data_IF_156367909157
#
_entry.id   IF_156367909157
#
_cell.length_a   1.000
_cell.length_b   1.000
_cell.length_c   1.000
_cell.angle_alpha   90.00
_cell.angle_beta   90.00
_cell.angle_gamma   90.00
#
_symmetry.space_group_name_H-M   'P 1'
#
loop_
_entity.id
_entity.type
_entity.pdbx_description
1 polymer ?
#
# COMPACT_ATOMS: atom_id res chain seq x y z
N UNK A 1 -42.88 -57.34 -16.93
CA UNK A 1 -41.82 -56.52 -17.75
C UNK A 1 -43.00 -55.05 -17.75
N UNK A 2 -43.23 -54.46 -16.66
CA UNK A 2 -43.73 -52.87 -16.72
C UNK A 2 -43.32 -52.05 -15.46
N UNK A 3 -41.80 -52.53 -14.58
CA UNK A 3 -41.50 -51.84 -13.91
C UNK A 3 -39.57 -51.53 -13.60
N UNK A 4 -39.04 -52.03 -14.66
CA UNK A 4 -37.54 -52.13 -14.88
C UNK A 4 -37.41 -51.04 -16.17
N UNK A 5 -38.58 -50.42 -16.77
CA UNK A 5 -38.23 -49.03 -17.71
C UNK A 5 -38.65 -48.02 -16.81
N UNK A 6 -39.39 -48.06 -15.78
CA UNK A 6 -39.36 -46.84 -14.89
C UNK A 6 -38.52 -46.36 -14.01
N UNK A 7 -37.61 -47.23 -13.65
CA UNK A 7 -36.25 -47.01 -12.21
C UNK A 7 -35.19 -46.83 -13.26
N UNK A 8 -35.43 -46.68 -14.68
CA UNK A 8 -33.99 -46.41 -16.04
C UNK A 8 -34.39 -45.08 -16.38
N UNK A 9 -35.75 -44.55 -16.41
CA UNK A 9 -36.10 -42.62 -16.40
C UNK A 9 -35.69 -42.08 -15.20
N UNK A 10 -36.15 -42.38 -14.06
CA UNK A 10 -35.86 -42.12 -13.12
C UNK A 10 -34.28 -41.57 -12.24
N UNK A 11 -33.05 -42.38 -12.67
CA UNK A 11 -31.63 -42.22 -13.15
C UNK A 11 -31.31 -41.27 -13.70
N UNK A 12 -31.81 -40.88 -15.22
CA UNK A 12 -31.51 -40.26 -15.75
C UNK A 12 -31.70 -38.32 -15.61
N UNK A 13 -32.83 -38.51 -15.38
CA UNK A 13 -33.23 -37.43 -14.57
C UNK A 13 -32.42 -36.95 -13.59
N UNK A 14 -32.08 -38.00 -12.44
CA UNK A 14 -31.14 -37.30 -12.26
C UNK A 14 -30.29 -36.72 -12.14
N UNK A 15 -29.08 -37.64 -12.68
CA UNK A 15 -27.53 -37.05 -13.63
C UNK A 15 -28.07 -35.99 -14.36
N UNK A 16 -29.03 -36.13 -15.20
CA UNK A 16 -29.32 -34.51 -15.93
C UNK A 16 -29.45 -33.06 -15.03
N UNK A 17 -30.30 -33.30 -13.96
CA UNK A 17 -30.15 -32.40 -13.08
C UNK A 17 -29.22 -31.50 -11.66
N UNK A 18 -28.66 -33.01 -11.89
CA UNK A 18 -27.38 -32.61 -10.84
C UNK A 18 -26.30 -31.91 -11.69
N UNK A 19 -25.99 -32.37 -13.14
CA UNK A 19 -24.93 -31.68 -14.06
C UNK A 19 -25.31 -30.26 -14.32
N UNK A 20 -26.30 -30.21 -14.51
CA UNK A 20 -27.37 -28.80 -15.01
C UNK A 20 -26.86 -27.87 -13.66
N UNK A 21 -26.97 -28.48 -12.07
CA UNK A 21 -26.85 -27.47 -10.74
C UNK A 21 -25.00 -27.53 -11.11
N UNK A 22 -24.46 -28.02 -10.84
CA UNK A 22 -23.54 -27.77 -10.93
C UNK A 22 -22.46 -26.73 -11.33
N UNK A 23 -23.65 -27.19 -13.13
CA UNK A 23 -22.57 -26.00 -13.96
C UNK A 23 -23.71 -24.72 -14.20
N UNK A 24 -24.51 -24.77 -13.22
CA UNK A 24 -25.33 -23.22 -12.49
C UNK A 24 -24.30 -22.48 -11.47
N UNK A 25 -24.26 -23.50 -10.80
CA UNK A 25 -23.58 -23.22 -9.31
C UNK A 25 -21.83 -22.82 -9.51
N UNK A 26 -21.43 -23.39 -10.46
CA UNK A 26 -20.06 -23.01 -10.85
C UNK A 26 -20.09 -21.70 -11.38
N UNK A 27 -21.17 -21.28 -12.27
CA UNK A 27 -21.46 -20.08 -13.39
C UNK A 27 -21.26 -18.89 -11.93
N UNK A 28 -21.76 -19.29 -10.46
CA UNK A 28 -21.65 -17.83 -9.86
C UNK A 28 -20.53 -17.68 -9.33
N UNK A 29 -19.65 -18.11 -9.26
CA UNK A 29 -18.05 -17.63 -9.44
C UNK A 29 -17.10 -16.97 -10.78
N UNK A 30 -18.02 -16.94 -11.81
CA UNK A 30 -17.56 -15.76 -12.65
C UNK A 30 -17.90 -14.70 -13.26
N UNK A 31 -18.38 -13.80 -12.51
CA UNK A 31 -18.39 -12.23 -12.56
C UNK A 31 -17.23 -11.73 -12.98
N UNK A 32 -16.92 -11.95 -14.29
CA UNK A 32 -16.09 -11.10 -14.86
C UNK A 32 -16.83 -9.80 -15.36
N UNK A 33 -16.65 -9.19 -14.45
CA UNK A 33 -17.62 -7.59 -14.73
C UNK A 33 -16.03 -6.83 -15.10
N UNK A 34 -15.78 -7.16 -16.76
CA UNK A 34 -15.32 -6.19 -17.21
C UNK A 34 -16.20 -4.66 -17.54
N UNK A 35 -15.43 -4.47 -16.39
CA UNK A 35 -16.28 -2.63 -16.48
C UNK A 35 -14.69 -1.35 -16.71
N UNK A 36 -15.08 -0.84 -17.80
CA UNK A 36 -14.35 0.26 -18.42
C UNK A 36 -13.35 0.98 -17.38
N UNK A 37 -11.56 0.89 -17.91
CA UNK A 37 -10.91 1.34 -17.13
C UNK A 37 -11.38 2.95 -17.26
N UNK A 38 -12.59 3.35 -16.10
CA UNK A 38 -12.40 5.05 -15.42
C UNK A 38 -11.94 5.30 -14.48
N UNK A 39 -11.26 4.31 -13.77
CA UNK A 39 -10.61 4.94 -12.97
C UNK A 39 -9.53 5.96 -13.29
N UNK A 40 -10.14 7.47 -13.34
CA UNK A 40 -9.71 8.49 -12.98
C UNK A 40 -8.64 8.10 -11.23
N UNK A 41 -7.48 7.30 -11.52
CA UNK A 41 -6.54 7.43 -10.10
C UNK A 41 -6.40 9.00 -9.87
N UNK A 42 -7.32 9.49 -9.09
CA UNK A 42 -7.36 10.08 -7.85
C UNK A 42 -6.21 9.78 -7.29
N UNK A 43 -5.12 9.25 -7.81
CA UNK A 43 -4.03 9.68 -6.79
C UNK A 43 -4.04 9.82 -5.13
N UNK A 44 -4.51 9.37 -4.07
CA UNK A 44 -4.45 9.75 -2.38
C UNK A 44 -3.51 9.46 -2.45
N UNK A 45 -2.92 10.97 -1.61
CA UNK A 45 -1.62 10.20 -0.71
C UNK A 45 -2.40 9.64 0.68
N UNK A 46 -2.37 8.33 0.58
CA UNK A 46 -2.60 7.48 1.63
C UNK A 46 -1.76 7.49 2.37
N UNK A 47 -2.15 6.88 3.64
CA UNK A 47 -0.78 6.29 4.95
C UNK A 47 -0.32 5.24 3.88
N UNK A 48 0.89 5.16 4.41
CA UNK A 48 1.78 3.97 4.33
C UNK A 48 2.73 3.65 5.42
N UNK A 49 2.47 2.08 5.89
CA UNK A 49 3.59 1.80 6.72
C UNK A 49 4.42 0.64 6.23
N UNK A 50 6.06 1.24 6.93
CA UNK A 50 7.03 0.38 7.33
C UNK A 50 7.63 0.06 8.39
N UNK A 51 7.90 -1.41 8.47
CA UNK A 51 8.34 -2.16 9.71
C UNK A 51 9.41 -2.53 8.89
N UNK A 52 10.65 -1.82 10.31
CA UNK A 52 11.67 -2.26 10.24
C UNK A 52 11.96 -3.08 11.63
N UNK A 53 12.42 -4.25 11.48
CA UNK A 53 13.07 -4.96 12.82
C UNK A 53 11.52 -4.82 13.74
N UNK A 54 12.10 -4.05 14.86
CA UNK A 54 10.63 -3.66 15.81
C UNK A 54 10.88 -2.52 15.94
N UNK A 55 10.95 -1.56 15.04
CA UNK A 55 10.33 -0.43 14.36
C UNK A 55 9.46 -0.06 13.38
N UNK A 56 8.10 0.72 13.45
CA UNK A 56 7.31 0.54 12.76
C UNK A 56 7.19 1.91 11.98
N UNK A 57 7.49 2.70 11.43
CA UNK A 57 7.14 3.61 10.82
C UNK A 57 5.61 3.94 9.89
N UNK A 58 4.74 5.20 10.16
CA UNK A 58 3.53 5.03 9.73
C UNK A 58 3.68 7.25 9.28
N UNK A 59 3.46 6.76 7.88
CA UNK A 59 3.57 7.79 7.00
C UNK A 59 2.99 8.33 6.14
N UNK A 60 2.11 9.81 5.75
CA UNK A 60 1.43 10.36 5.40
C UNK A 60 1.78 11.56 4.67
N UNK A 61 1.89 11.98 3.09
CA UNK A 61 1.94 12.90 2.63
C UNK A 61 1.02 13.52 2.53
N UNK A 62 1.70 15.11 2.74
CA UNK A 62 0.09 16.47 3.09
C UNK A 62 -0.19 16.88 1.83
N UNK A 63 0.93 17.83 1.28
CA UNK A 63 0.80 18.42 0.17
C UNK A 63 2.09 18.39 -1.09
N UNK A 64 1.91 17.50 -2.13
CA UNK A 64 3.22 17.42 -2.96
C UNK A 64 3.02 18.06 -4.16
N UNK A 65 2.13 19.18 -4.33
CA UNK A 65 2.05 20.08 -5.57
C UNK A 65 3.17 21.11 -5.61
N UNK A 66 4.01 21.88 -6.75
CA UNK A 66 4.78 22.67 -7.13
C UNK A 66 4.31 24.16 -7.02
N UNK A 67 3.37 24.29 -5.85
CA UNK A 67 3.25 25.50 -5.37
C UNK A 67 3.32 25.82 -4.27
N UNK A 68 3.43 24.18 -3.29
CA UNK A 68 3.88 23.91 -2.16
C UNK A 68 5.52 24.86 -1.62
N UNK A 69 5.34 25.18 -0.29
CA UNK A 69 6.64 25.88 -0.11
C UNK A 69 7.45 25.18 0.21
N UNK A 70 7.04 23.57 1.04
CA UNK A 70 7.35 22.53 1.03
C UNK A 70 6.95 21.29 1.24
N UNK A 71 7.42 20.42 0.73
CA UNK A 71 6.78 18.59 0.85
C UNK A 71 6.45 18.26 2.53
N UNK A 72 5.62 18.30 2.92
CA UNK A 72 5.42 17.83 3.80
C UNK A 72 4.58 15.98 5.00
N UNK A 73 5.60 15.29 4.96
CA UNK A 73 4.99 13.92 5.63
C UNK A 73 4.78 14.05 6.88
N UNK A 74 3.56 13.65 7.53
CA UNK A 74 3.40 13.18 8.77
C UNK A 74 3.91 11.88 9.17
N UNK A 75 4.51 11.81 9.96
CA UNK A 75 5.12 11.14 10.52
C UNK A 75 4.85 10.25 11.84
N UNK A 76 4.71 9.10 12.19
CA UNK A 76 4.56 8.37 13.56
C UNK A 76 5.71 7.47 13.59
N UNK A 77 6.06 6.95 14.55
CA UNK A 77 7.30 6.26 14.25
C UNK A 77 7.13 5.53 16.20
N UNK A 78 6.89 3.86 16.10
CA UNK A 78 6.78 3.31 16.91
C UNK A 78 7.83 1.83 17.51
N UNK A 79 8.28 1.97 18.60
CA UNK A 79 8.67 0.58 18.91
C UNK A 79 8.34 -0.13 20.19
N UNK A 80 8.20 -1.11 20.34
CA UNK A 80 8.40 -1.88 21.60
C UNK A 80 9.69 -2.08 22.40
N UNK A 81 10.86 -2.20 22.02
CA UNK A 81 12.21 -1.90 22.13
C UNK A 81 13.17 -1.26 22.21
N UNK A 82 13.89 -0.60 22.76
CA UNK A 82 15.29 0.07 22.22
C UNK A 82 14.60 1.47 22.28
N UNK A 83 15.47 2.59 21.74
CA UNK A 83 15.09 3.89 21.91
C UNK A 83 14.96 4.42 20.32
N UNK A 84 14.31 5.11 19.92
CA UNK A 84 14.25 6.26 18.82
C UNK A 84 15.39 6.94 18.78
N UNK A 85 16.66 7.10 18.50
CA UNK A 85 17.50 8.27 18.64
C UNK A 85 18.08 8.21 17.30
N UNK A 86 17.39 7.89 16.41
CA UNK A 86 17.44 8.36 14.84
C UNK A 86 17.52 9.78 14.78
N UNK A 87 18.58 10.75 13.97
CA UNK A 87 17.95 11.77 13.08
C UNK A 87 16.97 11.60 11.84
N UNK A 88 15.75 11.51 11.78
CA UNK A 88 15.15 11.38 10.56
C UNK A 88 15.71 12.92 9.41
N UNK A 89 16.35 13.43 9.66
CA UNK A 89 16.33 14.21 8.69
C UNK A 89 18.32 14.07 7.97
N UNK A 90 18.34 13.25 8.79
CA UNK A 90 20.01 12.20 8.45
C UNK A 90 19.96 11.06 7.70
N UNK A 91 18.69 10.26 7.93
CA UNK A 91 18.52 8.87 7.45
C UNK A 91 16.96 9.14 6.31
N UNK A 92 16.27 10.20 6.10
CA UNK A 92 15.26 10.14 4.93
C UNK A 92 15.99 10.54 4.11
N UNK A 93 15.64 9.87 2.64
CA UNK A 93 15.34 10.52 1.22
C UNK A 93 14.38 10.84 0.83
N UNK A 94 13.98 11.38 -0.12
CA UNK A 94 13.15 11.07 -1.41
C UNK A 94 13.78 10.92 -2.51
N UNK A 95 12.90 9.88 -3.14
CA UNK A 95 13.63 9.48 -4.57
C UNK A 95 12.28 9.79 -5.27
N UNK A 96 12.99 10.77 -6.68
CA UNK A 96 11.61 10.46 -8.04
C UNK A 96 11.69 9.84 -8.57
N UNK A 97 10.65 10.00 -9.35
CA UNK A 97 10.67 8.80 -10.49
C UNK A 97 11.87 8.89 -11.78
N UNK A 98 13.02 9.26 -11.34
CA UNK A 98 14.03 9.08 -12.47
C UNK A 98 15.24 8.44 -11.56
N UNK A 99 15.12 8.41 -10.33
CA UNK A 99 15.62 7.90 -9.25
C UNK A 99 17.21 8.87 -8.64
N UNK A 100 16.09 10.43 -8.72
CA UNK A 100 17.56 11.05 -8.31
C UNK A 100 16.83 11.32 -6.54
N UNK A 101 18.02 11.66 -5.39
CA UNK A 101 17.67 11.39 -4.40
C UNK A 101 17.67 12.72 -3.53
N UNK A 102 16.75 13.13 -3.02
CA UNK A 102 16.62 14.35 -2.28
C UNK A 102 16.82 14.67 -0.39
N UNK A 103 17.63 14.95 0.34
CA UNK A 103 17.42 15.41 1.29
C UNK A 103 16.27 15.61 2.08
N UNK A 104 15.58 15.53 3.26
CA UNK A 104 15.16 15.83 4.24
C UNK A 104 15.26 16.94 4.63
N UNK A 105 14.56 18.16 4.49
CA UNK A 105 15.46 19.31 4.95
C UNK A 105 15.32 20.01 6.54
N UNK A 106 14.20 19.41 7.19
CA UNK A 106 13.76 19.86 8.39
C UNK A 106 12.89 18.61 9.11
N UNK A 107 13.10 18.25 10.29
CA UNK A 107 12.02 17.49 11.17
C UNK A 107 11.29 18.48 12.40
N UNK A 108 10.22 18.65 12.08
CA UNK A 108 9.17 19.04 13.43
C UNK A 108 8.08 18.00 14.04
N UNK A 109 9.01 17.82 15.34
CA UNK A 109 8.29 16.84 15.89
C UNK A 109 9.21 16.58 17.41
N UNK A 110 9.04 15.71 17.42
CA UNK A 110 9.46 14.92 18.79
C UNK A 110 10.79 14.12 18.98
N UNK A 111 11.87 15.06 19.70
CA UNK A 111 13.38 15.17 19.44
C UNK A 111 13.73 13.23 19.51
N UNK A 112 14.77 13.35 19.15
CA UNK A 112 15.54 11.37 19.32
C UNK A 112 15.35 11.20 20.46
N UNK A 113 14.81 9.82 20.69
CA UNK A 113 14.43 9.13 22.19
C UNK A 113 13.19 9.08 21.98
N UNK A 114 13.26 7.68 23.35
CA UNK A 114 12.00 7.11 24.00
C UNK A 114 11.50 6.21 22.81
N UNK A 115 10.11 5.48 23.11
CA UNK A 115 9.21 4.80 22.13
C UNK A 115 8.18 4.66 21.32
N UNK A 116 7.78 6.10 20.98
CA UNK A 116 6.85 6.72 20.65
C UNK A 116 7.55 8.49 19.85
N UNK A 117 7.45 8.66 18.49
CA UNK A 117 7.44 9.92 17.98
C UNK A 117 6.61 10.25 16.83
N UNK A 118 5.97 11.41 17.04
CA UNK A 118 5.00 12.24 15.91
C UNK A 118 5.99 13.33 15.72
N UNK A 119 5.83 13.62 14.00
CA UNK A 119 6.10 15.13 13.38
C UNK A 119 5.83 15.10 12.07
N UNK A 120 6.18 16.12 11.95
CA UNK A 120 6.42 16.20 10.33
C UNK A 120 7.77 16.61 9.52
N UNK A 121 8.56 15.60 8.84
CA UNK A 121 9.19 15.77 8.09
C UNK A 121 9.13 16.08 6.53
N UNK A 122 9.92 17.03 6.80
CA UNK A 122 10.15 18.16 5.01
C UNK A 122 11.26 18.30 4.08
N UNK A 123 11.04 18.25 3.11
CA UNK A 123 11.35 18.52 2.16
C UNK A 123 11.23 19.35 0.96
N UNK A 124 12.11 20.15 0.43
CA UNK A 124 12.20 21.06 -0.84
C UNK A 124 11.14 20.50 -2.04
N UNK A 125 9.95 20.99 -2.67
CA UNK A 125 9.21 20.58 -3.53
C UNK A 125 10.30 20.07 -4.99
N UNK A 126 10.00 18.88 -5.87
CA UNK A 126 10.65 18.32 -6.14
C UNK A 126 9.49 19.29 -7.76
N UNK A 127 10.53 20.00 -8.63
CA UNK A 127 10.61 20.53 -9.60
C UNK A 127 11.14 19.81 -11.24
N UNK A 128 10.54 19.61 -11.91
CA UNK A 128 9.62 19.92 -12.51
C UNK A 128 8.73 18.14 -11.70
N UNK A 129 7.50 18.23 -11.17
CA UNK A 129 6.84 17.06 -10.68
C UNK A 129 7.24 16.01 -11.19
N UNK A 130 7.43 15.05 -9.89
CA UNK A 130 7.75 13.34 -10.74
C UNK A 130 6.22 13.04 -10.84
N UNK A 131 6.25 11.80 -11.31
CA UNK A 131 5.16 10.77 -11.16
C UNK A 131 5.11 9.98 -10.38
N UNK A 132 5.74 9.98 -9.36
CA UNK A 132 5.78 9.35 -8.02
C UNK A 132 7.02 10.14 -7.35
N UNK A 133 6.58 9.69 -5.57
CA UNK A 133 7.91 9.84 -4.67
C UNK A 133 7.97 8.58 -4.11
N UNK A 134 8.84 8.38 -3.46
CA UNK A 134 9.63 6.87 -2.44
C UNK A 134 10.33 7.50 -1.28
N UNK A 135 9.73 7.49 -0.68
CA UNK A 135 10.32 7.98 0.75
C UNK A 135 11.12 6.56 1.37
N UNK A 136 12.55 7.16 1.24
CA UNK A 136 13.36 5.31 1.96
C UNK A 136 13.91 6.85 3.12
N UNK A 137 13.90 5.22 3.88
CA UNK A 137 14.53 5.33 5.34
C UNK A 137 15.41 4.29 5.35
N UNK A 138 17.23 5.08 5.84
CA UNK A 138 18.32 4.02 5.48
C UNK A 138 18.02 3.87 7.80
N UNK A 139 17.82 2.68 7.70
CA UNK A 139 17.94 1.85 8.86
C UNK A 139 19.11 0.76 8.75
N UNK A 140 19.48 0.75 9.66
CA UNK A 140 20.64 -0.31 9.87
C UNK A 140 20.10 -1.84 9.96
N UNK A 141 18.77 -2.38 9.57
CA UNK A 141 18.96 -3.22 8.93
C UNK A 141 18.79 -3.99 7.22
N UNK A 142 19.28 -4.75 7.08
CA UNK A 142 19.76 -5.45 5.63
C UNK A 142 17.38 -5.92 5.15
N UNK A 143 16.86 -5.37 5.39
CA UNK A 143 15.99 -5.69 4.59
C UNK A 143 15.30 -4.79 3.84
N UNK A 144 15.41 -5.22 2.55
CA UNK A 144 15.08 -5.53 1.20
C UNK A 144 13.99 -3.95 0.94
N UNK A 145 13.31 -3.87 1.96
CA UNK A 145 11.81 -2.68 1.64
C UNK A 145 11.77 -2.16 2.83
N UNK A 146 12.64 -0.41 2.68
CA UNK A 146 13.17 0.70 4.07
C UNK A 146 12.24 1.46 2.97
N UNK A 147 11.52 1.20 2.12
CA UNK A 147 10.89 2.62 1.63
C UNK A 147 9.10 2.54 1.29
N UNK A 148 8.77 3.83 1.30
CA UNK A 148 7.41 3.90 1.37
C UNK A 148 7.12 5.02 -0.27
N UNK A 149 5.89 4.35 -0.76
CA UNK A 149 5.93 4.86 -2.59
C UNK A 149 4.43 5.61 -2.99
N UNK A 150 4.59 6.61 -3.16
CA UNK A 150 2.95 7.30 -3.65
C UNK A 150 3.46 7.92 -5.35
N UNK A 151 2.21 7.74 -5.92
CA UNK A 151 1.88 7.95 -7.52
C UNK A 151 1.94 9.41 -7.10
N UNK A 152 2.07 10.51 -7.74
CA UNK A 152 1.65 12.15 -7.29
C UNK A 152 1.19 12.57 -8.50
#
# INVERSE_FOLDING_TARGET
MKYQKITIFTLAIIIVGTALYYVISNRANSSNSSGFPTQIEKTALQIQTLTDGAVTYKVIPKDLTTSATTWDFDVSIDTHTGSLDQDLVDIARLVDNKGNEYKATMWEGAAPGGHHREGILKFSPISPRPAFVELKIQTTSSTENNSLRWNI
#
